data_IF_633836274024
#
_entry.id   IF_633836274024
#
_cell.length_a   1.000
_cell.length_b   1.000
_cell.length_c   1.000
_cell.angle_alpha   90.00
_cell.angle_beta   90.00
_cell.angle_gamma   90.00
#
_symmetry.space_group_name_H-M   'P 1'
#
loop_
_entity.id
_entity.type
_entity.pdbx_description
1 polymer ?
#
# COMPACT_ATOMS: atom_id res chain seq x y z
N UNK A 1 -25.36 4.34 8.65
CA UNK A 1 -24.35 3.81 7.74
C UNK A 1 -23.09 3.68 7.78
N UNK A 2 -22.47 2.80 8.15
CA UNK A 2 -20.99 1.93 8.73
C UNK A 2 -19.91 3.22 7.79
N UNK A 3 -19.40 3.87 8.47
CA UNK A 3 -18.60 4.87 7.48
C UNK A 3 -17.10 3.83 8.10
N UNK A 4 -16.52 3.02 6.89
CA UNK A 4 -15.13 2.71 7.69
C UNK A 4 -13.89 3.20 7.29
N UNK A 5 -13.49 3.25 8.41
CA UNK A 5 -12.71 4.19 8.69
C UNK A 5 -11.23 4.44 7.66
N UNK A 6 -10.82 5.95 7.57
CA UNK A 6 -9.65 5.84 6.47
C UNK A 6 -8.55 4.85 6.60
N UNK A 7 -8.60 4.18 8.02
CA UNK A 7 -6.94 3.46 8.24
C UNK A 7 -7.02 2.04 7.04
N UNK A 8 -7.77 2.17 6.76
CA UNK A 8 -7.60 0.76 5.39
C UNK A 8 -7.14 1.30 4.39
N UNK A 9 -6.17 2.52 3.78
CA UNK A 9 -6.37 3.32 2.83
C UNK A 9 -4.51 3.82 2.84
N UNK A 10 -3.17 3.70 3.74
CA UNK A 10 -2.52 3.75 3.56
C UNK A 10 -1.55 2.95 3.74
N UNK A 11 -1.25 2.24 2.89
CA UNK A 11 0.20 1.44 3.01
C UNK A 11 0.70 1.38 1.23
N UNK A 12 1.82 2.27 0.70
CA UNK A 12 2.24 2.43 -0.14
C UNK A 12 3.48 0.54 0.05
N UNK A 13 4.12 0.49 -0.86
CA UNK A 13 5.17 -1.06 -0.64
C UNK A 13 4.96 -2.03 0.12
N UNK A 14 3.88 -3.07 -0.24
CA UNK A 14 4.34 -4.24 0.21
C UNK A 14 5.57 -4.64 -0.27
N UNK A 15 5.98 -5.57 0.79
CA UNK A 15 7.43 -6.78 0.45
C UNK A 15 6.78 -7.97 0.54
N UNK A 16 6.79 -8.89 -0.98
CA UNK A 16 6.52 -10.03 -0.85
C UNK A 16 7.19 -10.95 0.09
N UNK A 17 7.68 -11.14 0.79
CA UNK A 17 8.54 -12.39 1.42
C UNK A 17 7.88 -13.87 0.91
N UNK A 18 9.08 -14.29 -0.11
CA UNK A 18 8.80 -15.70 -0.95
C UNK A 18 9.02 -17.11 -0.12
N UNK A 19 9.34 -16.70 1.05
CA UNK A 19 9.05 -17.87 1.81
C UNK A 19 8.17 -17.48 2.84
N UNK A 20 6.66 -18.41 2.47
CA UNK A 20 5.74 -18.47 2.79
C UNK A 20 5.42 -19.60 3.01
N UNK A 21 5.95 -20.86 4.13
CA UNK A 21 5.53 -22.41 4.14
C UNK A 21 4.32 -23.13 3.56
N UNK A 22 4.80 -23.26 2.37
CA UNK A 22 3.56 -24.54 2.13
C UNK A 22 3.88 -25.67 3.30
N UNK A 23 3.12 -25.67 3.75
CA UNK A 23 2.96 -26.86 5.07
C UNK A 23 3.38 -28.44 4.34
N UNK A 24 4.74 -28.63 5.16
CA UNK A 24 5.04 -30.08 4.73
C UNK A 24 6.44 -30.45 5.86
N UNK A 25 6.03 -31.38 6.89
CA UNK A 25 6.70 -32.14 7.00
C UNK A 25 8.64 -32.04 8.10
N UNK A 26 8.52 -32.68 9.42
CA UNK A 26 9.38 -32.82 10.19
C UNK A 26 11.12 -32.06 10.86
N UNK A 27 10.88 -32.31 12.25
CA UNK A 27 12.49 -31.36 12.42
C UNK A 27 13.81 -32.24 12.82
N UNK A 28 14.80 -32.05 12.93
CA UNK A 28 16.04 -32.15 13.39
C UNK A 28 17.23 -31.35 12.63
N UNK A 29 17.88 -30.96 12.78
CA UNK A 29 18.81 -30.54 14.19
C UNK A 29 20.10 -29.74 14.65
N UNK A 30 20.28 -29.39 15.88
CA UNK A 30 21.66 -28.84 16.04
C UNK A 30 21.93 -27.60 15.93
N UNK A 31 22.05 -26.66 16.70
CA UNK A 31 22.93 -25.61 17.12
C UNK A 31 24.60 -26.03 16.95
N UNK A 32 24.72 -24.59 15.86
CA UNK A 32 25.95 -24.01 16.73
C UNK A 32 26.58 -22.89 15.75
N UNK A 33 27.15 -21.35 16.28
CA UNK A 33 27.02 -20.70 15.82
C UNK A 33 28.80 -19.77 15.54
N UNK A 34 28.77 -18.81 14.55
CA UNK A 34 29.80 -18.37 14.21
C UNK A 34 30.37 -18.31 13.32
N UNK A 35 30.22 -17.52 12.20
CA UNK A 35 31.21 -16.63 11.26
C UNK A 35 30.95 -15.29 10.76
N UNK A 36 31.96 -14.50 11.24
CA UNK A 36 32.08 -13.09 10.83
C UNK A 36 32.50 -12.46 9.50
N UNK A 37 32.53 -11.64 8.82
CA UNK A 37 32.85 -11.28 8.07
C UNK A 37 32.40 -11.20 6.66
N UNK A 38 31.82 -10.23 6.25
CA UNK A 38 31.65 -10.23 4.82
C UNK A 38 30.98 -8.73 4.46
N UNK A 39 31.81 -7.77 3.85
CA UNK A 39 31.45 -6.54 3.73
C UNK A 39 30.61 -6.65 2.04
N UNK A 40 29.17 -7.00 2.06
CA UNK A 40 28.51 -7.03 0.85
C UNK A 40 27.45 -5.63 0.98
N UNK A 41 27.75 -4.77 -0.11
CA UNK A 41 27.34 -3.69 -0.49
C UNK A 41 25.92 -3.77 -0.10
N UNK A 42 25.21 -3.26 0.87
CA UNK A 42 23.58 -2.89 0.43
C UNK A 42 23.04 -2.43 -0.96
N UNK A 43 22.57 -3.62 -1.71
CA UNK A 43 22.28 -2.92 -3.01
C UNK A 43 20.49 -1.67 -2.58
N UNK A 44 20.84 -0.77 -2.73
CA UNK A 44 20.27 0.74 -2.52
C UNK A 44 18.92 -0.09 -2.92
N UNK A 45 17.56 0.18 -2.33
CA UNK A 45 16.48 0.05 -3.33
C UNK A 45 16.59 0.63 -3.93
N UNK A 46 16.47 0.86 -5.42
CA UNK A 46 16.90 1.99 -6.56
C UNK A 46 16.21 1.14 -7.84
N UNK A 47 14.90 1.30 -7.92
CA UNK A 47 13.85 1.23 -9.01
C UNK A 47 12.83 1.95 -8.31
N UNK A 48 13.08 3.45 -8.58
CA UNK A 48 11.30 4.27 -8.08
C UNK A 48 10.25 3.80 -8.97
N UNK A 49 9.58 3.86 -7.73
CA UNK A 49 7.91 2.98 -8.21
C UNK A 49 7.61 4.04 -9.37
N UNK A 50 7.14 3.37 -10.10
CA UNK A 50 6.53 4.08 -11.31
C UNK A 50 4.83 4.67 -11.00
N UNK A 51 5.25 5.78 -10.89
CA UNK A 51 3.96 6.75 -10.58
C UNK A 51 3.37 6.65 -12.69
N UNK A 52 2.18 6.92 -12.77
CA UNK A 52 1.37 6.88 -14.33
C UNK A 52 1.25 8.89 -13.83
N UNK A 53 1.44 9.55 -13.07
CA UNK A 53 1.35 10.98 -12.78
C UNK A 53 2.65 11.52 -13.16
N UNK A 54 2.14 12.69 -13.97
CA UNK A 54 3.40 13.67 -14.66
C UNK A 54 3.47 14.63 -13.78
N UNK A 55 4.41 14.94 -12.55
CA UNK A 55 4.48 15.64 -11.50
C UNK A 55 4.88 16.74 -12.29
N UNK A 56 5.77 17.02 -13.59
CA UNK A 56 5.69 18.59 -13.64
C UNK A 56 4.34 18.83 -14.34
N UNK A 57 3.73 18.27 -14.75
CA UNK A 57 2.37 18.85 -15.85
C UNK A 57 1.26 18.90 -14.14
N UNK A 58 1.50 17.79 -13.42
CA UNK A 58 0.81 18.13 -11.86
C UNK A 58 1.01 19.64 -11.12
N UNK A 59 2.42 19.88 -11.37
CA UNK A 59 2.98 21.08 -10.37
C UNK A 59 2.50 22.59 -10.99
N UNK A 60 2.75 22.09 -12.49
CA UNK A 60 2.02 23.41 -13.47
C UNK A 60 0.56 23.20 -13.34
N UNK A 61 -0.27 22.85 -13.16
CA UNK A 61 -1.58 22.88 -12.86
C UNK A 61 -2.21 22.61 -11.60
N UNK A 62 -1.01 22.77 -10.22
CA UNK A 62 -0.69 23.18 -9.20
C UNK A 62 -0.50 24.97 -8.56
N UNK A 63 -0.57 25.04 -9.66
CA UNK A 63 0.13 26.64 -9.44
C UNK A 63 -1.11 27.92 -9.06
N UNK A 64 -1.91 28.02 -9.58
CA UNK A 64 -3.49 28.08 -9.23
C UNK A 64 -4.26 27.70 -8.07
N UNK A 65 -3.87 26.37 -7.63
CA UNK A 65 -4.53 25.96 -6.43
C UNK A 65 -4.06 26.42 -4.84
N UNK A 66 -5.51 27.20 -4.27
CA UNK A 66 -5.65 27.83 -3.38
C UNK A 66 -5.25 27.55 -1.89
N UNK A 67 -4.13 26.45 -2.23
CA UNK A 67 -4.07 25.48 -1.10
C UNK A 67 -2.47 25.41 -1.08
N UNK A 68 -1.40 26.14 -1.44
CA UNK A 68 -0.20 26.22 -1.22
C UNK A 68 0.69 24.56 -1.05
N UNK A 69 0.32 25.00 0.34
CA UNK A 69 0.82 23.74 1.39
C UNK A 69 0.30 22.19 1.06
N UNK A 70 -0.60 22.47 0.52
CA UNK A 70 -1.32 21.27 -0.14
C UNK A 70 -0.48 20.36 -1.53
N UNK A 71 -0.29 21.59 -1.89
CA UNK A 71 0.46 21.81 -3.30
C UNK A 71 1.86 20.52 -3.03
N UNK A 72 2.79 21.70 -2.07
CA UNK A 72 3.80 21.48 -2.26
C UNK A 72 3.91 19.83 -1.98
N UNK A 73 2.80 19.56 -0.67
CA UNK A 73 2.86 17.77 -0.21
C UNK A 73 2.49 17.14 -1.68
N UNK A 74 2.15 17.28 -2.58
CA UNK A 74 1.82 16.52 -3.49
C UNK A 74 3.11 16.32 -4.36
N UNK A 75 3.11 17.86 -4.56
CA UNK A 75 4.32 17.45 -5.73
C UNK A 75 5.63 17.04 -4.97
N UNK A 76 6.03 17.41 -3.75
CA UNK A 76 7.21 16.40 -3.12
C UNK A 76 6.64 14.83 -2.50
N UNK A 77 5.26 14.77 -2.06
CA UNK A 77 5.16 12.91 -2.50
C UNK A 77 5.20 12.33 -3.74
N UNK A 78 4.87 12.87 -4.53
CA UNK A 78 5.21 12.25 -6.35
C UNK A 78 6.54 12.03 -6.57
N UNK A 79 7.20 13.36 -6.22
CA UNK A 79 8.76 13.28 -6.44
C UNK A 79 9.78 12.30 -5.79
N UNK A 80 9.41 12.48 -4.12
CA UNK A 80 10.18 11.16 -3.38
C UNK A 80 9.59 10.74 -2.56
N UNK A 81 8.38 10.60 -2.40
CA UNK A 81 7.08 9.17 -1.83
C UNK A 81 6.42 9.98 -0.42
N UNK A 82 5.71 9.19 -0.02
CA UNK A 82 4.95 10.11 0.78
C UNK A 82 5.03 9.54 2.22
N UNK A 83 5.28 10.02 3.36
CA UNK A 83 5.63 10.06 4.60
C UNK A 83 4.02 9.52 5.58
N UNK A 84 4.09 8.18 5.99
CA UNK A 84 2.45 7.64 6.57
C UNK A 84 2.80 8.72 7.94
N UNK A 85 3.82 8.77 8.81
CA UNK A 85 3.32 9.30 10.20
C UNK A 85 3.39 7.95 11.04
N UNK A 86 4.16 7.07 11.07
CA UNK A 86 4.08 5.53 11.89
C UNK A 86 5.45 6.21 13.39
N UNK A 87 4.39 6.16 14.37
CA UNK A 87 5.74 6.74 15.76
C UNK A 87 5.91 4.68 16.08
N UNK A 88 5.46 3.97 15.58
CA UNK A 88 5.54 2.76 16.67
C UNK A 88 7.24 1.90 16.68
N UNK A 89 7.31 1.02 17.36
CA UNK A 89 8.55 0.10 17.43
C UNK A 89 8.86 -0.45 16.02
N UNK A 90 9.89 -0.12 15.37
CA UNK A 90 10.36 -0.43 14.56
C UNK A 90 10.99 -2.07 14.41
N UNK A 91 10.41 -2.99 14.59
CA UNK A 91 9.81 -4.39 14.80
C UNK A 91 10.22 -5.54 13.47
N UNK A 92 11.28 -6.18 13.41
CA UNK A 92 10.79 -7.31 12.59
C UNK A 92 9.78 -8.09 12.86
N UNK A 93 8.63 -8.50 11.77
CA UNK A 93 7.10 -9.38 12.11
C UNK A 93 7.35 -9.77 10.98
N UNK A 94 7.23 -11.39 11.36
CA UNK A 94 6.54 -12.20 10.27
C UNK A 94 5.10 -12.91 10.64
N UNK A 95 4.75 -13.35 9.35
CA UNK A 95 3.20 -13.59 9.41
C UNK A 95 2.69 -14.80 8.80
N UNK A 96 1.96 -15.57 9.41
CA UNK A 96 1.41 -17.01 8.33
C UNK A 96 0.31 -16.34 7.60
N UNK A 97 -0.13 -16.39 6.29
CA UNK A 97 -1.28 -16.19 5.71
C UNK A 97 -2.47 -16.41 6.04
N UNK A 98 -3.79 -15.90 5.82
CA UNK A 98 -5.03 -16.18 6.43
C UNK A 98 -5.41 -17.88 5.61
N UNK A 99 -6.14 -18.57 6.37
CA UNK A 99 -6.63 -19.60 5.91
C UNK A 99 -7.50 -19.67 4.88
N UNK A 100 -7.92 -18.56 4.09
CA UNK A 100 -8.61 -18.56 3.05
C UNK A 100 -7.99 -18.76 1.79
N UNK A 101 -6.24 -18.41 2.05
CA UNK A 101 -5.18 -18.54 0.76
C UNK A 101 -5.42 -20.67 0.82
N UNK A 102 -5.73 -21.34 1.93
CA UNK A 102 -5.55 -22.72 1.32
C UNK A 102 -6.30 -22.99 -0.19
N UNK A 103 -5.40 -24.41 -0.66
CA UNK A 103 -5.99 -24.40 -1.81
C UNK A 103 -6.29 -23.06 -3.08
N UNK A 104 -5.39 -21.92 -3.05
CA UNK A 104 -5.95 -21.03 -3.84
C UNK A 104 -4.44 -20.77 -3.96
N UNK A 105 -3.15 -21.04 -4.04
CA UNK A 105 -1.54 -20.49 -3.18
C UNK A 105 -1.76 -20.20 -4.86
N UNK A 106 -1.48 -21.23 -6.12
CA UNK A 106 -1.20 -20.96 -7.26
C UNK A 106 -1.86 -19.66 -8.21
N UNK A 107 -3.00 -19.21 -7.50
CA UNK A 107 -3.90 -17.97 -8.02
C UNK A 107 -3.58 -16.88 -7.19
N UNK A 108 -2.92 -16.62 -5.88
CA UNK A 108 -2.17 -16.05 -5.25
C UNK A 108 -0.63 -16.18 -5.78
N UNK A 109 0.00 -16.86 -6.36
CA UNK A 109 1.48 -16.19 -6.64
C UNK A 109 1.20 -15.76 -8.13
N UNK A 110 0.12 -16.31 -8.87
CA UNK A 110 -0.15 -15.32 -10.28
C UNK A 110 -0.74 -13.53 -10.25
N UNK A 111 -1.18 -13.61 -8.82
CA UNK A 111 -1.79 -12.09 -8.87
C UNK A 111 -0.72 -11.01 -8.15
N UNK A 112 0.49 -11.95 -7.10
CA UNK A 112 1.29 -11.42 -6.66
C UNK A 112 2.40 -10.98 -7.73
N UNK A 113 2.49 -12.23 -8.44
CA UNK A 113 3.55 -11.49 -9.66
C UNK A 113 3.10 -10.69 -10.59
N UNK A 114 2.20 -10.46 -11.27
CA UNK A 114 1.30 -9.45 -11.69
C UNK A 114 1.38 -8.34 -11.07
N UNK A 115 1.47 -8.30 -9.94
CA UNK A 115 1.35 -6.98 -8.88
C UNK A 115 3.15 -6.37 -9.15
N UNK A 116 4.14 -7.40 -9.18
CA UNK A 116 5.35 -7.44 -9.37
C UNK A 116 5.98 -6.79 -10.74
N UNK A 117 5.05 -7.67 -11.46
CA UNK A 117 5.78 -7.19 -12.93
C UNK A 117 5.29 -5.99 -13.46
N UNK A 118 3.94 -5.45 -13.00
CA UNK A 118 3.64 -3.92 -13.64
C UNK A 118 4.31 -3.12 -12.13
N UNK A 119 5.53 -3.15 -11.15
CA UNK A 119 6.02 -2.02 -10.71
C UNK A 119 5.64 -1.85 -9.09
N UNK A 120 4.52 -2.19 -8.92
CA UNK A 120 3.88 -1.99 -7.80
C UNK A 120 4.54 -2.55 -6.28
N UNK A 121 4.66 -4.03 -6.45
CA UNK A 121 5.60 -4.43 -5.64
C UNK A 121 6.24 -5.05 -5.75
N UNK A 122 7.59 -5.01 -4.68
CA UNK A 122 8.90 -5.46 -4.74
C UNK A 122 9.07 -6.97 -4.12
N UNK A 123 10.42 -7.74 -4.94
CA UNK A 123 10.17 -9.24 -4.50
C UNK A 123 9.87 -10.06 -5.65
N UNK A 124 9.48 -11.31 -5.29
CA UNK A 124 9.68 -11.79 -4.01
C UNK A 124 11.27 -11.43 -4.01
N UNK A 125 11.49 -11.73 -2.26
CA UNK A 125 13.04 -11.43 -2.21
C UNK A 125 13.22 -12.97 -1.67
N UNK A 126 14.72 -13.40 -2.12
CA UNK A 126 15.27 -14.31 -1.54
C UNK A 126 15.76 -14.74 -0.52
N UNK A 127 16.29 -12.82 0.02
CA UNK A 127 16.80 -12.82 1.50
C UNK A 127 15.94 -11.84 1.79
N UNK A 128 15.59 -11.92 3.40
CA UNK A 128 14.96 -11.00 4.11
C UNK A 128 15.40 -9.62 3.48
N UNK A 129 14.90 -8.72 2.96
CA UNK A 129 15.23 -8.05 2.37
C UNK A 129 15.82 -6.07 3.72
N UNK A 130 14.91 -6.27 4.52
CA UNK A 130 15.15 -5.33 5.65
C UNK A 130 14.95 -5.74 6.95
N UNK A 131 16.18 -5.39 8.16
CA UNK A 131 16.12 -5.88 9.50
C UNK A 131 14.86 -5.42 10.02
N UNK A 132 14.08 -4.68 9.84
CA UNK A 132 12.82 -3.91 10.45
C UNK A 132 11.81 -4.66 10.05
N UNK A 133 11.43 -4.93 8.76
CA UNK A 133 10.10 -5.45 7.65
C UNK A 133 9.70 -5.86 8.16
N UNK A 134 8.26 -5.97 8.48
CA UNK A 134 6.99 -6.10 8.64
C UNK A 134 6.25 -6.75 7.96
N UNK A 135 5.88 -7.62 7.88
CA UNK A 135 5.06 -8.77 7.12
C UNK A 135 3.44 -8.88 7.15
N UNK A 136 2.75 -8.39 6.99
CA UNK A 136 0.88 -8.90 6.97
C UNK A 136 1.01 -10.23 6.77
N UNK A 137 -0.54 -10.77 6.89
CA UNK A 137 -1.10 -11.86 6.27
C UNK A 137 -1.52 -11.27 5.18
N UNK A 138 -1.37 -12.18 4.37
CA UNK A 138 -2.51 -12.26 2.82
C UNK A 138 -3.79 -13.32 2.79
N UNK A 139 -4.65 -12.58 2.60
CA UNK A 139 -6.00 -13.29 2.41
C UNK A 139 -6.87 -13.52 0.73
N UNK A 140 -7.22 -13.93 0.46
CA UNK A 140 -8.57 -14.16 -0.35
C UNK A 140 -10.04 -13.74 -0.38
N UNK A 141 -10.60 -13.32 -1.05
CA UNK A 141 -11.67 -12.88 -0.43
C UNK A 141 -12.69 -12.93 -2.36
N UNK A 142 -14.02 -14.01 -2.44
CA UNK A 142 -14.57 -14.10 -3.82
C UNK A 142 -14.98 -12.67 -3.88
N UNK A 143 -14.87 -12.59 -5.82
CA UNK A 143 -15.70 -11.51 -6.09
C UNK A 143 -17.03 -12.07 -6.49
N UNK A 144 -17.96 -11.41 -6.89
CA UNK A 144 -19.16 -11.31 -7.39
C UNK A 144 -19.04 -12.53 -8.82
N UNK A 145 -18.53 -12.21 -9.40
CA UNK A 145 -17.25 -12.82 -10.42
C UNK A 145 -17.16 -14.67 -10.59
N UNK A 146 -18.19 -15.62 -10.83
CA UNK A 146 -17.43 -17.05 -9.84
C UNK A 146 -16.26 -17.35 -10.77
N UNK A 147 -15.18 -17.58 -9.82
CA UNK A 147 -13.69 -18.22 -9.55
C UNK A 147 -12.80 -16.54 -10.13
N UNK A 148 -13.52 -15.65 -9.62
CA UNK A 148 -12.28 -14.41 -9.29
C UNK A 148 -12.29 -14.07 -7.72
N UNK A 149 -11.52 -13.37 -7.59
CA UNK A 149 -10.85 -13.40 -5.90
C UNK A 149 -10.23 -11.91 -5.93
N UNK A 150 -10.11 -11.34 -5.00
CA UNK A 150 -9.62 -10.03 -4.61
C UNK A 150 -8.49 -10.32 -3.40
N UNK A 151 -7.18 -10.08 -3.72
CA UNK A 151 -6.16 -10.03 -2.52
C UNK A 151 -6.44 -9.21 -1.43
N UNK A 152 -6.70 -9.66 -0.34
CA UNK A 152 -6.01 -8.43 0.96
C UNK A 152 -5.33 -8.89 1.23
N UNK A 153 -4.40 -7.52 2.29
CA UNK A 153 -3.69 -7.79 3.30
C UNK A 153 -4.28 -7.22 4.79
N UNK A 154 -4.28 -8.02 6.01
CA UNK A 154 -4.46 -7.83 7.21
C UNK A 154 -3.92 -6.85 7.58
N UNK A 155 -4.07 -5.51 7.31
CA UNK A 155 -3.29 -4.61 8.16
C UNK A 155 -3.42 -4.06 9.19
N UNK A 156 -4.51 -4.61 9.80
CA UNK A 156 -4.78 -4.55 11.49
C UNK A 156 -3.76 -5.74 11.99
N UNK A 157 -3.13 -6.35 11.74
CA UNK A 157 -2.65 -7.33 12.03
C UNK A 157 -1.33 -6.98 12.62
N UNK A 158 -0.74 -7.43 13.70
CA UNK A 158 -1.41 -7.75 14.69
C UNK A 158 -2.60 -7.17 15.22
N UNK A 159 -3.59 -7.34 15.90
CA UNK A 159 -4.76 -6.87 16.89
C UNK A 159 -3.73 -5.67 17.74
N UNK A 160 -4.50 -4.39 18.04
CA UNK A 160 -3.70 -3.56 19.71
C UNK A 160 -2.17 -3.22 19.06
N UNK A 161 -1.70 -3.74 17.78
CA UNK A 161 0.12 -3.34 17.42
C UNK A 161 0.57 -3.55 16.31
N UNK A 162 -1.00 -3.08 15.30
CA UNK A 162 -0.85 -3.15 13.77
C UNK A 162 -0.07 -1.79 13.46
N UNK A 163 0.43 -2.13 11.98
CA UNK A 163 1.32 -0.42 11.72
C UNK A 163 0.31 0.35 11.46
N UNK A 164 -0.95 0.28 11.84
CA UNK A 164 -2.01 1.57 12.00
C UNK A 164 -2.62 1.74 12.90
N UNK A 165 -2.04 0.94 14.09
CA UNK A 165 -2.53 1.23 15.38
C UNK A 165 -1.13 2.58 16.09
N UNK A 166 -0.21 2.47 15.10
CA UNK A 166 0.91 3.40 15.81
C UNK A 166 0.70 4.81 14.64
N UNK A 167 -0.25 4.67 13.62
CA UNK A 167 -0.67 6.15 13.07
C UNK A 167 -1.25 7.32 13.68
N UNK A 168 -1.14 7.68 14.00
CA UNK A 168 -1.99 9.62 14.27
C UNK A 168 -2.86 9.28 13.75
N UNK A 169 -4.03 9.52 14.48
CA UNK A 169 -5.60 9.55 14.15
C UNK A 169 -5.64 11.02 13.56
N UNK A 170 -4.86 11.90 13.87
CA UNK A 170 -4.95 13.34 13.28
C UNK A 170 -4.66 13.24 11.93
N UNK A 171 -3.37 12.13 11.48
CA UNK A 171 -2.74 11.75 10.25
C UNK A 171 -3.62 11.37 9.65
N UNK A 172 -4.84 10.10 9.77
CA UNK A 172 -5.90 9.06 9.10
C UNK A 172 -7.49 9.68 9.12
N UNK A 173 -7.39 10.98 9.55
CA UNK A 173 -9.10 11.59 9.48
C UNK A 173 -9.09 12.42 8.53
N UNK A 174 -9.71 11.79 7.35
CA UNK A 174 -9.96 12.19 6.15
C UNK A 174 -11.69 12.90 5.90
N UNK A 175 -11.65 13.79 5.53
CA UNK A 175 -13.29 14.53 5.00
C UNK A 175 -13.37 14.52 3.99
N UNK A 176 -14.33 14.07 3.42
CA UNK A 176 -14.98 13.89 2.24
C UNK A 176 -16.22 14.86 2.29
N UNK A 177 -16.04 15.36 1.01
CA UNK A 177 -17.11 16.67 0.26
C UNK A 177 -18.36 15.82 0.30
N UNK A 178 -19.65 16.28 0.68
CA UNK A 178 -21.16 15.57 0.63
C UNK A 178 -21.37 15.82 -0.85
N UNK A 179 -22.34 15.30 -1.34
CA UNK A 179 -23.03 15.04 -3.17
C UNK A 179 -23.75 16.72 -2.56
N UNK A 180 -24.08 16.72 -1.54
CA UNK A 180 -24.82 18.33 -1.33
C UNK A 180 -24.12 19.40 -1.29
N UNK A 181 -22.76 19.60 -0.98
CA UNK A 181 -22.05 20.31 -1.39
C UNK A 181 -21.82 20.55 -2.90
N UNK A 182 -21.89 19.41 -3.96
CA UNK A 182 -21.09 19.16 -5.04
C UNK A 182 -22.38 20.15 -5.95
N UNK A 183 -23.80 19.87 -5.09
CA UNK A 183 -25.40 20.37 -5.96
C UNK A 183 -24.83 21.40 -5.94
N UNK A 184 -24.86 22.24 -4.23
CA UNK A 184 -24.99 23.26 -4.20
C UNK A 184 -23.82 24.45 -5.44
N UNK A 185 -22.75 23.81 -5.14
CA UNK A 185 -21.35 24.26 -6.18
C UNK A 185 -22.33 24.28 -7.83
N UNK A 186 -23.16 23.38 -8.03
CA UNK A 186 -23.65 23.30 -9.24
C UNK A 186 -24.88 24.51 -9.50
N UNK A 187 -25.41 24.89 -8.24
CA UNK A 187 -26.83 26.04 -8.40
C UNK A 187 -26.41 27.43 -8.07
N UNK A 188 -24.98 27.22 -7.26
CA UNK A 188 -24.33 28.93 -7.28
C UNK A 188 -23.97 29.06 -8.93
N UNK A 189 -23.26 28.14 -9.79
CA UNK A 189 -22.74 28.21 -10.87
C UNK A 189 -23.68 28.65 -12.02
N UNK A 190 -24.94 28.40 -11.95
CA UNK A 190 -26.29 28.82 -12.55
C UNK A 190 -26.46 28.12 -13.69
N UNK A 191 -27.44 28.80 -14.56
CA UNK A 191 -27.72 27.96 -16.22
C UNK A 191 -27.03 28.29 -17.00
N UNK A 192 -26.82 27.32 -17.60
CA UNK A 192 -25.70 26.95 -18.34
C UNK A 192 -23.78 26.48 -18.13
N UNK A 193 -24.06 26.55 -16.73
CA UNK A 193 -22.63 25.51 -16.30
C UNK A 193 -22.25 24.38 -17.16
N UNK A 194 -21.21 24.25 -17.05
CA UNK A 194 -20.57 23.20 -18.19
C UNK A 194 -19.71 22.01 -16.84
N UNK A 195 -19.78 20.72 -17.18
CA UNK A 195 -19.79 19.70 -15.65
C UNK A 195 -19.28 18.95 -16.70
N UNK A 196 -17.72 18.21 -16.00
CA UNK A 196 -17.27 17.28 -16.41
C UNK A 196 -17.48 15.92 -14.99
N UNK A 197 -17.17 14.68 -15.50
CA UNK A 197 -17.02 14.02 -14.68
C UNK A 197 -15.79 12.87 -14.62
N UNK A 198 -14.97 12.88 -13.78
CA UNK A 198 -13.88 11.77 -14.31
C UNK A 198 -13.91 11.06 -13.01
N UNK A 199 -13.70 9.44 -13.43
CA UNK A 199 -13.35 8.71 -12.22
C UNK A 199 -12.22 8.19 -12.33
N UNK A 200 -11.29 8.34 -11.42
CA UNK A 200 -10.25 7.73 -11.08
C UNK A 200 -9.84 6.50 -10.92
N UNK A 201 -9.56 5.67 -11.86
CA UNK A 201 -9.65 3.60 -11.54
C UNK A 201 -7.80 3.48 -11.15
N UNK A 202 -8.20 3.10 -9.86
CA UNK A 202 -6.91 2.19 -8.64
C UNK A 202 -6.23 3.39 -8.38
N UNK A 203 -7.09 4.74 -7.86
CA UNK A 203 -6.52 6.24 -7.43
C UNK A 203 -5.34 5.49 -5.92
N UNK A 204 -5.44 4.63 -4.86
CA UNK A 204 -4.84 4.40 -4.38
C UNK A 204 -3.35 3.84 -4.18
N UNK A 205 -3.18 2.62 -5.97
CA UNK A 205 -2.52 2.34 -6.65
C UNK A 205 -1.39 3.71 -7.10
N UNK A 206 -2.11 4.65 -8.06
CA UNK A 206 -1.61 5.62 -8.47
C UNK A 206 -0.76 6.48 -7.64
N UNK A 207 -1.22 6.54 -6.26
CA UNK A 207 -0.52 7.44 -5.08
C UNK A 207 0.53 6.75 -4.36
N UNK A 208 0.92 5.57 -4.88
CA UNK A 208 2.03 4.80 -4.30
C UNK A 208 3.04 4.70 -5.00
N UNK A 209 2.92 5.82 -6.13
CA UNK A 209 4.30 5.68 -7.50
C UNK A 209 5.44 6.49 -7.40
N UNK A 210 5.67 7.23 -6.10
CA UNK A 210 6.87 7.92 -5.34
C UNK A 210 7.58 7.13 -5.04
#
# INVERSE_FOLDING_TARGET
MNVRSARDVIQSRLVVDSRIPLARGEPRVGDRPIATGGSGSGRVFQERALTPVDVDRLEFYLTEYDRPLDADLLVQGFRDGFRLGYQGPRVRRRAENLRSVRGKEELVQQKLAKEVQEGRMAGPFSVWPLRNLTVSPIGVVPKKERGQFRLIHHLSWPEGSSVNDFILEALTKVSYASVDVAVTMVEQLGLGALMAKTDIKALIRTLAGG
#
